data_IF_177818345614
#
_entry.id   IF_177818345614
#
_cell.length_a   1.000
_cell.length_b   1.000
_cell.length_c   1.000
_cell.angle_alpha   90.00
_cell.angle_beta   90.00
_cell.angle_gamma   90.00
#
_symmetry.space_group_name_H-M   'P 1'
#
loop_
_entity.id
_entity.type
_entity.pdbx_description
1 polymer ?
#
# COMPACT_ATOMS: atom_id res chain seq x y z
N UNK A 1 -0.87 -10.33 -1.98
CA UNK A 1 0.11 -9.11 -2.29
C UNK A 1 1.02 -8.38 -0.99
N UNK A 2 1.86 -8.69 -0.82
CA UNK A 2 2.74 -7.78 0.54
C UNK A 2 3.53 -6.57 -0.08
N UNK A 3 3.36 -5.47 0.70
CA UNK A 3 4.12 -4.27 0.45
C UNK A 3 4.96 -4.06 1.94
N UNK A 4 6.15 -3.28 1.56
CA UNK A 4 6.96 -2.74 2.66
C UNK A 4 6.46 -1.33 3.25
N UNK A 5 6.92 -1.29 4.21
CA UNK A 5 6.60 -0.25 5.46
C UNK A 5 7.36 1.35 4.89
N UNK A 6 8.26 1.35 3.58
CA UNK A 6 8.78 2.57 3.50
C UNK A 6 8.47 3.23 2.32
N UNK A 7 7.94 2.27 1.19
CA UNK A 7 7.52 2.72 0.14
C UNK A 7 5.64 1.90 -0.60
N UNK A 8 5.79 1.04 -0.56
CA UNK A 8 4.62 0.45 -1.43
C UNK A 8 3.36 0.03 0.11
N UNK A 9 3.83 0.48 1.07
CA UNK A 9 3.03 0.10 2.26
C UNK A 9 1.81 1.73 2.24
N UNK A 10 2.66 2.86 2.09
CA UNK A 10 2.03 4.04 2.06
C UNK A 10 1.64 4.28 0.74
N UNK A 11 2.00 3.66 -0.65
CA UNK A 11 1.16 3.87 -1.56
C UNK A 11 -0.09 3.14 -1.48
N UNK A 12 -0.13 2.13 -0.86
CA UNK A 12 -1.50 1.29 -0.41
C UNK A 12 -2.22 2.07 0.49
N UNK A 13 -2.07 2.36 1.37
CA UNK A 13 -2.48 3.67 2.34
C UNK A 13 -3.33 4.46 1.72
N UNK A 14 -2.55 5.71 0.86
CA UNK A 14 -2.91 6.35 0.22
C UNK A 14 -4.36 5.84 -0.72
N UNK A 15 -4.34 4.94 -1.18
CA UNK A 15 -4.91 4.25 -1.95
C UNK A 15 -5.94 3.91 -1.72
N UNK A 16 -5.98 3.35 -0.34
CA UNK A 16 -7.35 2.92 0.46
C UNK A 16 -8.06 3.55 0.53
N UNK A 17 -7.36 5.02 1.08
CA UNK A 17 -8.35 5.85 1.92
C UNK A 17 -9.23 6.50 0.28
N UNK A 18 -7.88 6.61 -0.36
CA UNK A 18 -8.60 7.53 -2.04
C UNK A 18 -10.20 6.46 -1.88
N UNK A 19 -10.27 5.50 -1.72
CA UNK A 19 -10.93 4.62 -2.17
C UNK A 19 -12.38 5.29 -1.50
N UNK A 20 -12.23 4.69 -0.20
CA UNK A 20 -12.66 5.09 1.04
C UNK A 20 -13.76 6.64 0.71
N UNK A 21 -12.92 7.55 0.82
CA UNK A 21 -13.48 9.11 0.68
C UNK A 21 -13.92 8.77 -0.87
N UNK A 22 -14.34 8.28 -2.01
CA UNK A 22 -15.00 8.14 -3.28
C UNK A 22 -14.18 9.37 -3.88
N UNK A 23 -12.79 9.53 -3.88
CA UNK A 23 -12.53 10.10 -4.67
C UNK A 23 -12.10 9.86 -6.40
N UNK A 24 -12.34 8.32 -6.80
CA UNK A 24 -12.50 7.41 -8.03
C UNK A 24 -14.14 7.85 -8.10
N UNK A 25 -14.43 7.80 -9.15
CA UNK A 25 -16.08 7.99 -9.27
C UNK A 25 -16.21 6.23 -9.26
N UNK A 26 -17.50 5.69 -9.26
CA UNK A 26 -18.38 4.48 -9.37
C UNK A 26 -17.93 3.88 -10.07
N UNK A 27 -17.46 2.70 -10.03
CA UNK A 27 -17.07 1.33 -11.06
C UNK A 27 -16.08 2.08 -12.03
N UNK A 28 -14.67 2.89 -11.75
CA UNK A 28 -13.76 3.07 -12.15
C UNK A 28 -12.86 1.84 -11.56
N UNK A 29 -12.44 1.33 -12.56
CA UNK A 29 -11.37 0.64 -12.87
C UNK A 29 -9.52 1.03 -12.49
N UNK A 30 -8.83 1.11 -11.19
CA UNK A 30 -7.80 1.66 -10.95
C UNK A 30 -6.21 0.89 -10.63
N UNK A 31 -5.78 1.06 -11.65
CA UNK A 31 -4.14 -0.28 -11.38
C UNK A 31 -3.33 -0.08 -10.62
N UNK A 32 -2.99 -0.11 -9.42
CA UNK A 32 -2.48 0.22 -9.04
C UNK A 32 -0.94 -0.82 -9.20
N UNK A 33 0.64 0.40 -9.40
CA UNK A 33 1.31 0.21 -9.49
C UNK A 33 2.27 -1.08 -8.51
N UNK A 34 2.53 -2.19 -8.30
CA UNK A 34 3.22 -2.67 -7.53
C UNK A 34 4.72 -2.70 -7.40
N UNK A 35 5.57 -1.37 -7.45
CA UNK A 35 6.96 -1.53 -7.39
C UNK A 35 7.84 -2.41 -6.71
N UNK A 36 7.31 -2.99 -5.55
CA UNK A 36 8.34 -3.96 -5.06
C UNK A 36 8.66 -4.07 -3.65
N UNK A 37 10.19 -3.74 -3.24
CA UNK A 37 10.10 -2.82 -1.77
C UNK A 37 10.32 -4.04 -0.64
N UNK A 38 9.18 -5.50 -1.22
CA UNK A 38 9.78 -6.07 0.13
C UNK A 38 10.69 -7.01 0.92
N UNK A 39 11.65 -7.24 0.33
CA UNK A 39 13.23 -7.38 0.52
C UNK A 39 13.04 -6.46 2.24
N UNK A 40 13.07 -5.14 1.77
CA UNK A 40 13.52 -4.37 2.96
C UNK A 40 12.64 -4.44 4.70
N UNK A 41 11.48 -5.27 4.26
CA UNK A 41 10.54 -5.96 5.71
C UNK A 41 11.14 -6.42 6.76
N UNK A 42 12.19 -7.39 6.37
CA UNK A 42 13.23 -8.18 7.41
C UNK A 42 14.50 -6.81 8.23
N UNK A 43 14.34 -5.82 7.90
CA UNK A 43 14.68 -4.63 8.35
C UNK A 43 13.76 -3.97 9.69
N UNK A 44 12.40 -3.85 9.43
CA UNK A 44 11.70 -3.22 9.84
C UNK A 44 10.98 -4.34 11.10
N UNK A 45 11.00 -5.65 11.40
CA UNK A 45 10.31 -6.40 12.01
C UNK A 45 9.94 -5.83 13.27
N UNK A 46 10.07 -5.26 14.14
CA UNK A 46 9.61 -4.33 15.13
C UNK A 46 8.18 -3.18 14.95
N UNK A 47 8.04 -3.15 12.90
CA UNK A 47 6.99 -2.36 13.08
C UNK A 47 5.47 -3.49 12.80
N UNK A 48 6.00 -4.36 12.98
CA UNK A 48 4.72 -5.60 13.05
C UNK A 48 5.18 -6.64 14.03
N UNK A 49 6.00 -6.17 15.11
CA UNK A 49 5.59 -6.93 16.53
C UNK A 49 4.25 -6.59 16.46
N UNK A 50 3.33 -7.52 17.03
CA UNK A 50 2.21 -7.87 17.78
C UNK A 50 1.70 -8.57 19.17
#
# INVERSE_FOLDING_TARGET
MITDPVYEGKSMAGMIDLVREGYFPEGSNVLYAHLGGQPAINGYTTAFDY
#
